data_IF_349480489682
#
_entry.id   IF_349480489682
#
_cell.length_a   1.000
_cell.length_b   1.000
_cell.length_c   1.000
_cell.angle_alpha   90.00
_cell.angle_beta   90.00
_cell.angle_gamma   90.00
#
_symmetry.space_group_name_H-M   'P 1'
#
loop_
_entity.id
_entity.type
_entity.pdbx_description
1 polymer ?
#
# COMPACT_ATOMS: atom_id res chain seq x y z
N UNK A 1 -4.21 18.52 4.45
CA UNK A 1 -2.46 19.28 3.63
C UNK A 1 -1.28 18.20 3.64
N UNK A 2 -0.69 18.08 4.56
CA UNK A 2 0.30 17.66 4.88
C UNK A 2 0.09 16.17 4.70
N UNK A 3 -0.88 15.39 3.95
CA UNK A 3 -0.70 14.12 3.30
C UNK A 3 -1.08 14.01 1.99
N UNK A 4 -1.56 15.21 1.35
CA UNK A 4 -1.67 15.35 -0.20
C UNK A 4 0.23 15.42 -0.52
N UNK A 5 0.61 16.51 0.70
CA UNK A 5 2.19 16.82 0.40
C UNK A 5 2.94 15.68 0.31
N UNK A 6 2.86 14.81 0.79
CA UNK A 6 3.77 13.52 1.31
C UNK A 6 3.33 13.07 0.02
N UNK A 7 1.90 12.62 -0.32
CA UNK A 7 1.79 11.93 -1.57
C UNK A 7 2.80 12.09 -2.99
N UNK A 8 2.65 13.81 -3.39
CA UNK A 8 3.06 14.20 -3.90
C UNK A 8 4.89 14.20 -4.05
N UNK A 9 5.30 14.02 -2.93
CA UNK A 9 6.56 14.03 -3.01
C UNK A 9 6.62 12.57 -3.21
N UNK A 10 6.40 11.92 -2.53
CA UNK A 10 6.43 10.50 -3.15
C UNK A 10 6.13 9.76 -4.05
N UNK A 11 5.01 10.18 -5.15
CA UNK A 11 5.14 9.78 -6.37
C UNK A 11 6.22 10.49 -7.09
N UNK A 12 6.42 11.93 -6.95
CA UNK A 12 7.53 12.48 -7.62
C UNK A 12 8.92 11.79 -7.57
N UNK A 13 9.36 11.41 -6.61
CA UNK A 13 10.27 10.86 -5.82
C UNK A 13 10.10 9.15 -6.93
N UNK A 14 9.19 8.43 -6.68
CA UNK A 14 8.95 7.52 -7.84
C UNK A 14 8.67 7.42 -9.10
N UNK A 15 8.14 8.11 -9.73
CA UNK A 15 8.33 8.34 -10.88
C UNK A 15 9.64 9.01 -11.89
N UNK A 16 10.24 9.81 -10.97
CA UNK A 16 11.35 9.98 -11.08
C UNK A 16 12.59 8.95 -11.16
N UNK A 17 12.59 8.47 -10.33
CA UNK A 17 13.59 6.99 -10.11
C UNK A 17 13.41 6.17 -11.39
N UNK A 18 11.74 5.72 -11.31
CA UNK A 18 11.51 4.70 -12.39
C UNK A 18 11.58 5.30 -14.07
N UNK A 19 11.22 6.61 -14.12
CA UNK A 19 11.27 7.03 -16.06
C UNK A 19 12.98 7.44 -16.02
N UNK A 20 13.64 7.51 -15.26
CA UNK A 20 15.13 7.97 -15.51
C UNK A 20 15.79 6.39 -15.85
N UNK A 21 15.59 5.49 -14.96
CA UNK A 21 15.90 3.92 -15.16
C UNK A 21 15.66 3.80 -16.51
N UNK A 22 14.16 4.02 -16.95
CA UNK A 22 13.60 2.99 -17.66
C UNK A 22 14.40 4.37 -19.06
N UNK A 23 14.45 5.44 -19.02
CA UNK A 23 14.66 6.39 -20.14
C UNK A 23 16.06 6.12 -20.64
N UNK A 24 17.12 6.14 -19.32
CA UNK A 24 18.12 5.54 -19.29
C UNK A 24 18.50 4.49 -20.49
N UNK A 25 17.95 3.37 -19.38
CA UNK A 25 18.26 1.80 -20.43
C UNK A 25 17.70 1.52 -21.97
N UNK A 26 16.50 2.62 -22.52
CA UNK A 26 15.71 2.66 -23.30
C UNK A 26 16.60 3.35 -24.40
N UNK A 27 17.04 4.40 -24.24
CA UNK A 27 17.92 5.18 -24.74
C UNK A 27 19.59 4.66 -25.10
N UNK A 28 19.98 3.91 -24.19
CA UNK A 28 21.32 3.16 -24.57
C UNK A 28 20.86 2.09 -25.33
N UNK A 29 19.52 1.86 -24.99
CA UNK A 29 19.21 0.20 -25.95
C UNK A 29 19.38 0.28 -27.03
N UNK A 30 18.06 1.28 -27.49
CA UNK A 30 17.65 1.68 -28.51
C UNK A 30 18.17 2.18 -29.86
N UNK A 31 18.85 3.80 -29.26
CA UNK A 31 19.46 4.35 -29.76
C UNK A 31 21.21 4.62 -29.32
N UNK A 32 22.16 3.71 -29.06
CA UNK A 32 22.90 3.87 -28.30
C UNK A 32 23.74 5.18 -28.18
N UNK A 33 22.79 6.22 -27.50
CA UNK A 33 23.16 7.41 -27.41
C UNK A 33 23.02 7.84 -25.71
N UNK A 34 24.41 8.60 -25.37
CA UNK A 34 24.06 9.37 -24.18
C UNK A 34 23.34 10.53 -24.31
N UNK A 35 22.49 10.83 -23.61
CA UNK A 35 21.05 11.45 -23.90
C UNK A 35 21.94 12.82 -22.85
N UNK A 36 22.36 13.74 -23.43
CA UNK A 36 22.58 14.96 -22.90
C UNK A 36 21.28 15.45 -21.99
N UNK A 37 21.38 16.27 -20.82
CA UNK A 37 20.89 16.88 -19.99
C UNK A 37 19.43 15.74 -19.51
N UNK A 38 19.73 14.54 -19.80
CA UNK A 38 18.45 13.48 -19.51
C UNK A 38 17.74 13.98 -17.83
N UNK A 39 18.45 14.39 -17.07
CA UNK A 39 17.66 13.88 -15.54
C UNK A 39 17.27 15.37 -15.32
N UNK A 40 17.63 16.08 -16.29
CA UNK A 40 16.31 17.76 -16.03
C UNK A 40 14.94 17.48 -16.68
N UNK A 41 15.26 16.36 -17.74
CA UNK A 41 13.76 16.11 -18.90
C UNK A 41 13.60 15.31 -18.04
N UNK A 42 13.57 14.60 -17.31
CA UNK A 42 13.11 12.99 -16.42
C UNK A 42 12.41 14.08 -15.38
N UNK A 43 13.27 14.83 -14.70
CA UNK A 43 12.32 15.39 -13.40
C UNK A 43 11.33 16.22 -13.87
N UNK A 44 11.21 16.81 -15.31
CA UNK A 44 10.13 17.65 -15.54
C UNK A 44 8.73 17.01 -15.87
N UNK A 45 9.21 15.27 -16.68
CA UNK A 45 8.14 14.44 -16.81
C UNK A 45 7.79 13.97 -15.54
N UNK A 46 8.74 13.25 -14.53
CA UNK A 46 8.33 13.32 -13.01
C UNK A 46 7.12 14.38 -11.97
N UNK A 47 7.69 15.05 -12.56
CA UNK A 47 6.79 16.11 -12.02
C UNK A 47 5.68 16.19 -12.43
N UNK A 48 5.58 16.71 -13.46
CA UNK A 48 3.89 16.70 -14.54
C UNK A 48 3.27 15.13 -14.03
N UNK A 49 3.50 14.19 -14.16
CA UNK A 49 2.76 13.27 -13.66
C UNK A 49 2.83 12.95 -12.21
N UNK A 50 3.37 13.43 -11.35
CA UNK A 50 3.12 13.08 -10.24
C UNK A 50 2.09 14.57 -9.57
N UNK A 51 2.00 15.00 -9.78
CA UNK A 51 1.03 16.49 -10.03
C UNK A 51 -0.29 15.86 -10.86
N UNK A 52 -0.76 14.46 -11.59
CA UNK A 52 -1.80 14.39 -12.02
C UNK A 52 -1.96 12.88 -11.07
N UNK A 53 -1.09 12.54 -10.99
CA UNK A 53 -1.62 11.33 -9.98
C UNK A 53 -2.20 11.70 -8.49
N UNK A 54 -0.91 12.61 -7.99
CA UNK A 54 -1.85 13.23 -6.72
C UNK A 54 -2.97 14.01 -6.70
N UNK A 55 -3.31 14.30 -8.34
CA UNK A 55 -5.21 14.83 -8.36
C UNK A 55 -6.20 13.79 -8.42
N UNK A 56 -5.57 12.91 -9.77
CA UNK A 56 -6.70 11.72 -10.05
C UNK A 56 -6.41 10.71 -8.64
N UNK A 57 -5.82 10.34 -8.31
CA UNK A 57 -5.26 9.37 -7.08
C UNK A 57 -5.84 8.01 -7.70
N UNK A 58 -4.65 7.74 -9.09
CA UNK A 58 -5.18 6.57 -9.65
C UNK A 58 -5.16 5.38 -8.81
N UNK A 59 -6.40 4.26 -8.89
CA UNK A 59 -6.57 2.90 -8.44
C UNK A 59 -6.22 2.11 -9.58
N UNK A 60 -5.35 1.20 -9.11
CA UNK A 60 -5.08 -0.20 -10.39
C UNK A 60 -6.28 -0.44 -10.59
N UNK A 61 -7.40 -0.82 -9.67
CA UNK A 61 -8.74 -1.66 -9.82
C UNK A 61 -9.50 -1.38 -11.01
N UNK A 62 -10.10 0.52 -10.59
CA UNK A 62 -10.18 0.88 -11.52
C UNK A 62 -10.02 1.32 -13.21
N UNK A 63 -8.59 1.14 -13.64
CA UNK A 63 -8.60 1.88 -14.38
C UNK A 63 -9.04 0.94 -15.64
N UNK A 64 -8.97 -0.07 -15.60
CA UNK A 64 -9.66 -1.08 -16.95
C UNK A 64 -11.10 -1.43 -16.99
N UNK A 65 -12.17 -0.89 -15.85
CA UNK A 65 -13.19 -1.11 -15.84
C UNK A 65 -14.29 0.30 -16.19
N UNK A 66 -14.21 0.86 -14.53
CA UNK A 66 -15.15 2.08 -14.77
C UNK A 66 -14.42 3.51 -14.96
N UNK A 67 -13.23 3.45 -15.23
CA UNK A 67 -12.75 4.81 -15.22
C UNK A 67 -11.99 4.99 -16.35
N UNK A 68 -12.26 3.92 -17.34
CA UNK A 68 -10.84 3.95 -18.53
C UNK A 68 -10.56 5.03 -19.41
N UNK A 69 -11.55 6.00 -19.33
CA UNK A 69 -11.59 7.61 -19.95
C UNK A 69 -10.59 8.32 -19.16
N UNK A 70 -10.11 7.88 -17.80
CA UNK A 70 -9.16 8.35 -17.56
C UNK A 70 -7.74 8.14 -17.63
N UNK A 71 -7.87 7.13 -18.00
CA UNK A 71 -6.58 5.35 -18.14
C UNK A 71 -6.11 5.98 -19.95
N UNK A 72 -6.63 6.24 -20.65
CA UNK A 72 -6.59 6.48 -21.92
C UNK A 72 -6.12 8.06 -21.88
N UNK A 73 -6.78 9.13 -21.28
CA UNK A 73 -6.34 10.68 -21.08
C UNK A 73 -4.59 10.20 -20.30
N UNK A 74 -4.40 9.84 -19.72
CA UNK A 74 -2.66 9.18 -19.28
C UNK A 74 -2.04 8.81 -20.16
N UNK A 75 -2.53 7.79 -20.71
CA UNK A 75 -1.96 7.16 -21.82
C UNK A 75 -1.47 8.02 -23.23
N UNK A 76 -2.12 8.78 -23.39
CA UNK A 76 -2.21 10.14 -24.24
C UNK A 76 -0.67 10.96 -23.73
N UNK A 77 -0.85 10.98 -22.06
CA UNK A 77 -0.04 12.37 -21.43
C UNK A 77 1.02 11.53 -21.82
N UNK A 78 1.60 10.13 -20.91
CA UNK A 78 2.46 9.32 -21.55
C UNK A 78 3.21 9.33 -22.62
N UNK A 79 2.51 9.07 -23.87
CA UNK A 79 2.99 8.69 -25.06
C UNK A 79 3.63 10.54 -25.44
N UNK A 80 2.62 11.57 -24.93
CA UNK A 80 2.75 13.00 -24.84
C UNK A 80 4.71 13.29 -24.31
N UNK A 81 4.47 12.44 -23.19
CA UNK A 81 6.33 13.10 -22.69
C UNK A 81 7.05 12.47 -23.10
N UNK A 82 6.71 11.14 -23.48
CA UNK A 82 8.05 10.44 -24.12
C UNK A 82 8.33 11.03 -25.81
N UNK A 83 7.13 11.95 -25.93
CA UNK A 83 7.56 11.68 -27.51
C UNK A 83 8.40 12.95 -27.67
N UNK A 84 7.41 13.97 -26.75
CA UNK A 84 7.89 15.42 -27.36
C UNK A 84 9.75 16.01 -26.09
N UNK A 85 9.27 15.42 -24.43
CA UNK A 85 10.00 15.80 -23.91
C UNK A 85 11.72 14.87 -23.77
N UNK A 86 11.25 13.40 -23.85
CA UNK A 86 12.52 12.64 -23.82
C UNK A 86 12.92 12.10 -25.39
N UNK A 87 12.42 12.66 -26.07
CA UNK A 87 12.66 12.80 -27.69
C UNK A 87 12.98 11.13 -28.51
N UNK A 88 11.80 9.79 -28.06
CA UNK A 88 11.57 8.82 -28.44
C UNK A 88 10.80 9.23 -30.03
N UNK A 89 11.41 8.15 -31.12
CA UNK A 89 10.28 8.03 -32.20
C UNK A 89 8.93 7.80 -31.58
N UNK A 90 8.46 7.76 -32.16
CA UNK A 90 6.64 7.25 -32.07
C UNK A 90 6.51 6.04 -31.53
N UNK A 91 6.95 5.33 -32.35
CA UNK A 91 6.85 3.66 -31.87
C UNK A 91 7.31 3.37 -30.17
N UNK A 92 8.58 3.66 -30.56
CA UNK A 92 9.17 3.57 -29.05
C UNK A 92 8.49 4.10 -27.77
N UNK A 93 8.39 5.85 -28.49
CA UNK A 93 7.38 6.47 -27.01
C UNK A 93 6.11 5.60 -26.97
N UNK A 94 5.06 5.43 -28.07
CA UNK A 94 4.12 4.67 -27.82
C UNK A 94 4.26 3.56 -26.78
N UNK A 95 5.33 2.27 -27.21
CA UNK A 95 5.80 1.04 -26.88
C UNK A 95 5.96 1.40 -24.88
N UNK A 96 6.91 1.87 -24.95
CA UNK A 96 7.51 2.09 -23.85
C UNK A 96 6.81 3.02 -22.87
N UNK A 97 6.21 4.03 -23.70
CA UNK A 97 5.02 4.97 -22.55
C UNK A 97 4.25 4.20 -21.93
N UNK A 98 3.09 3.49 -22.64
CA UNK A 98 2.80 2.40 -22.16
C UNK A 98 2.85 1.77 -20.91
N UNK A 99 3.73 0.72 -21.63
CA UNK A 99 4.76 -0.50 -20.42
C UNK A 99 5.13 0.49 -19.26
N UNK A 100 5.73 1.77 -19.02
CA UNK A 100 6.09 2.28 -18.04
C UNK A 100 4.82 3.18 -17.52
N UNK A 101 3.89 3.31 -17.73
CA UNK A 101 2.59 3.90 -17.21
C UNK A 101 2.11 2.58 -16.38
N UNK A 102 1.61 1.52 -16.93
CA UNK A 102 0.82 0.99 -16.28
C UNK A 102 1.57 0.32 -14.99
N UNK A 103 3.17 -0.37 -15.37
CA UNK A 103 4.08 -0.50 -14.30
C UNK A 103 4.20 0.20 -13.51
N UNK A 104 4.10 1.45 -13.46
CA UNK A 104 4.43 2.21 -12.18
C UNK A 104 3.38 2.91 -11.64
N UNK A 105 1.77 2.91 -12.37
CA UNK A 105 0.55 2.80 -11.75
C UNK A 105 0.71 2.11 -10.84
N UNK A 106 0.74 1.07 -10.78
CA UNK A 106 0.50 -0.46 -10.08
C UNK A 106 1.14 -0.02 -8.55
N UNK A 107 2.89 0.34 -8.96
CA UNK A 107 3.93 0.42 -7.94
C UNK A 107 3.51 1.56 -6.97
N UNK A 108 3.38 2.94 -7.60
CA UNK A 108 3.57 3.92 -7.04
C UNK A 108 1.92 4.44 -6.26
N UNK A 109 0.44 3.75 -6.89
CA UNK A 109 -0.68 3.48 -6.10
C UNK A 109 -0.36 2.98 -4.58
N UNK A 110 0.19 1.76 -4.95
CA UNK A 110 0.16 1.14 -3.54
C UNK A 110 1.50 1.76 -2.44
N UNK A 111 2.25 1.76 -2.96
CA UNK A 111 3.58 3.01 -2.46
C UNK A 111 2.65 3.93 -1.52
N UNK A 112 2.55 4.68 -2.12
CA UNK A 112 1.24 5.66 -1.50
C UNK A 112 0.52 5.41 -0.73
N UNK A 113 -0.77 4.48 -1.04
CA UNK A 113 -1.82 4.12 -0.36
C UNK A 113 -1.28 3.27 1.00
N UNK A 114 -0.20 2.72 0.88
CA UNK A 114 0.69 2.12 2.18
C UNK A 114 1.18 3.03 3.33
N UNK A 115 1.91 4.27 2.79
CA UNK A 115 1.96 5.55 3.52
C UNK A 115 1.30 6.67 3.45
N UNK A 116 -0.15 6.78 3.43
CA UNK A 116 -0.90 7.89 3.34
C UNK A 116 -2.63 7.54 3.53
N UNK A 117 -2.98 5.88 3.86
CA UNK A 117 -4.13 5.23 4.95
C UNK A 117 -3.70 5.84 6.36
N UNK A 118 -4.98 6.35 7.02
CA UNK A 118 -4.59 5.98 8.63
C UNK A 118 -5.06 4.83 8.50
N UNK A 119 -4.61 4.82 9.87
CA UNK A 119 -4.70 3.37 10.83
C UNK A 119 -6.26 3.13 10.87
N UNK A 120 -7.77 4.46 10.93
CA UNK A 120 -8.99 3.88 10.89
C UNK A 120 -9.64 3.64 9.48
N UNK A 121 -8.96 3.57 8.36
CA UNK A 121 -9.57 3.38 7.21
C UNK A 121 -8.50 2.13 7.62
N UNK A 122 -7.96 1.64 7.71
CA UNK A 122 -7.06 0.18 7.46
C UNK A 122 -7.82 -0.79 8.40
N UNK A 123 -8.13 -0.23 9.30
CA UNK A 123 -9.83 -0.84 10.52
C UNK A 123 -10.52 -1.34 9.81
N UNK A 124 -11.48 -0.27 8.90
CA UNK A 124 -12.53 -0.43 8.36
C UNK A 124 -12.19 -1.15 7.66
N UNK A 125 -11.00 -0.99 6.79
CA UNK A 125 -10.73 -1.93 5.11
C UNK A 125 -10.74 -3.70 5.68
N UNK A 126 -10.22 -3.84 6.65
CA UNK A 126 -10.22 -5.53 7.14
C UNK A 126 -11.61 -5.46 7.80
N UNK A 127 -12.04 -4.77 8.91
CA UNK A 127 -13.27 -5.26 8.38
C UNK A 127 -14.23 -5.84 7.70
N UNK A 128 -14.14 -4.29 6.83
CA UNK A 128 -15.13 -4.57 5.33
C UNK A 128 -15.10 -6.21 4.80
N UNK A 129 -13.45 -7.31 4.59
CA UNK A 129 -12.65 -7.62 4.29
C UNK A 129 -13.54 -8.90 5.01
N UNK A 130 -13.35 -8.81 6.46
CA UNK A 130 -14.11 -9.58 7.47
C UNK A 130 -15.49 -9.93 7.15
N UNK A 131 -16.29 -9.06 6.90
CA UNK A 131 -17.40 -9.25 6.92
C UNK A 131 -18.35 -10.11 5.77
N UNK A 132 -17.20 -9.56 4.59
CA UNK A 132 -17.66 -10.12 2.71
C UNK A 132 -16.85 -11.33 2.99
N UNK A 133 -16.33 -12.46 3.62
CA UNK A 133 -15.85 -13.58 3.60
C UNK A 133 -16.54 -14.43 3.83
N UNK A 134 -17.00 -15.46 2.55
CA UNK A 134 -18.36 -16.41 3.46
C UNK A 134 -18.09 -17.32 4.21
N UNK A 135 -18.33 -17.35 5.09
CA UNK A 135 -18.57 -18.41 6.55
C UNK A 135 -17.78 -19.54 6.09
N UNK A 136 -16.74 -19.80 5.95
CA UNK A 136 -16.34 -21.01 5.16
C UNK A 136 -16.71 -21.95 7.16
N UNK A 137 -17.31 -22.79 6.42
CA UNK A 137 -17.98 -23.75 7.84
C UNK A 137 -16.55 -25.03 7.89
N UNK A 138 -15.67 -25.02 7.28
CA UNK A 138 -14.21 -25.77 7.68
C UNK A 138 -13.41 -24.80 8.65
N UNK A 139 -13.24 -23.88 8.98
CA UNK A 139 -12.74 -23.03 10.21
C UNK A 139 -13.04 -23.16 11.61
N UNK A 140 -14.40 -23.82 11.68
CA UNK A 140 -14.74 -23.59 12.42
C UNK A 140 -14.23 -24.90 13.67
N UNK A 141 -13.57 -25.77 12.79
CA UNK A 141 -13.15 -26.89 13.39
C UNK A 141 -11.96 -26.79 13.92
N UNK A 142 -11.14 -25.80 12.85
CA UNK A 142 -9.66 -25.40 13.32
C UNK A 142 -9.29 -25.10 14.81
N UNK A 143 -10.88 -24.34 15.12
CA UNK A 143 -10.84 -23.51 16.71
C UNK A 143 -10.86 -24.37 17.92
N UNK A 144 -11.08 -25.53 17.64
CA UNK A 144 -11.74 -26.32 18.64
C UNK A 144 -10.60 -27.11 19.17
N UNK A 145 -9.47 -27.54 18.65
CA UNK A 145 -8.72 -28.33 19.30
C UNK A 145 -6.96 -27.73 19.51
N UNK A 146 -7.13 -26.34 19.68
CA UNK A 146 -5.85 -25.63 20.64
C UNK A 146 -6.45 -25.34 21.78
N UNK A 147 -6.02 -25.94 22.51
CA UNK A 147 -6.14 -26.06 24.19
C UNK A 147 -5.30 -26.03 24.42
N UNK A 148 -4.47 -24.65 24.37
CA UNK A 148 -3.24 -24.35 24.77
C UNK A 148 -3.22 -23.92 26.07
N UNK A 149 -2.05 -25.06 27.11
CA UNK A 149 -1.76 -24.64 28.58
C UNK A 149 -1.40 -23.30 28.93
N UNK A 150 -2.92 -22.28 29.78
CA UNK A 150 -2.65 -21.45 30.22
C UNK A 150 -1.19 -21.23 31.56
N UNK A 151 -0.08 -20.84 30.61
CA UNK A 151 0.82 -20.46 31.94
C UNK A 151 0.23 -18.96 32.62
N UNK A 152 -0.47 -19.40 34.12
CA UNK A 152 -0.39 -18.46 35.05
C UNK A 152 0.89 -17.88 35.91
N UNK A 153 1.32 -16.55 35.21
CA UNK A 153 2.68 -16.29 36.09
C UNK A 153 2.47 -16.21 37.54
N UNK A 154 3.05 -17.01 38.32
CA UNK A 154 3.24 -16.89 39.95
C UNK A 154 3.82 -15.71 40.01
N UNK A 155 2.42 -14.87 40.69
CA UNK A 155 2.76 -13.24 41.49
C UNK A 155 2.25 -13.43 43.20
N UNK A 156 3.26 -13.37 43.92
CA UNK A 156 3.17 -13.30 45.41
C UNK A 156 3.66 -14.00 46.79
N UNK A 157 4.73 -13.76 47.31
CA UNK A 157 5.29 -14.41 48.23
C UNK A 157 3.89 -14.10 49.51
N UNK A 158 4.03 -15.05 50.55
CA UNK A 158 3.32 -14.52 51.66
C UNK A 158 1.63 -14.48 52.26
N UNK A 159 1.37 -15.42 52.79
CA UNK A 159 0.46 -15.11 54.02
C UNK A 159 -0.84 -14.36 54.08
N UNK A 160 -1.72 -15.49 54.34
CA UNK A 160 -2.66 -15.41 55.73
C UNK A 160 -3.52 -16.37 55.43
N UNK A 161 -4.04 -17.55 56.37
CA UNK A 161 -4.90 -18.50 56.18
C UNK A 161 -5.74 -17.73 57.24
N UNK A 162 -7.12 -17.60 57.09
CA UNK A 162 -8.21 -17.17 57.78
C UNK A 162 -9.78 -17.91 57.46
N UNK A 163 -9.97 -19.47 57.76
CA UNK A 163 -10.93 -20.08 57.58
C UNK A 163 -12.16 -19.29 58.67
N UNK A 164 -13.26 -18.78 57.90
CA UNK A 164 -14.41 -18.42 58.72
C UNK A 164 -15.34 -19.93 58.64
N UNK A 165 -15.93 -20.58 59.13
CA UNK A 165 -16.86 -20.86 59.72
C UNK A 165 -16.73 -21.13 61.76
N UNK A 166 -17.62 -20.69 62.19
CA UNK A 166 -19.15 -20.41 62.05
C UNK A 166 -19.94 -21.66 62.87
N UNK A 167 -20.00 -21.74 64.21
CA UNK A 167 -20.94 -22.53 64.83
C UNK A 167 -21.21 -23.72 65.53
N UNK A 168 -21.44 -23.88 66.93
CA UNK A 168 -22.24 -24.58 67.86
C UNK A 168 -21.93 -24.99 68.85
N UNK A 169 -22.49 -24.95 70.04
CA UNK A 169 -22.95 -25.82 71.31
C UNK A 169 -22.05 -25.69 72.29
N UNK A 170 -22.34 -25.15 73.29
CA UNK A 170 -21.81 -25.43 74.81
C UNK A 170 -22.75 -26.34 75.41
N UNK A 171 -23.07 -27.29 76.09
CA UNK A 171 -22.35 -26.96 77.63
C UNK A 171 -21.64 -28.47 78.04
N UNK A 172 -21.18 -28.11 79.47
CA UNK A 172 -21.27 -29.27 80.56
C UNK A 172 -20.10 -30.24 81.05
N UNK A 173 -19.87 -30.04 82.45
CA UNK A 173 -19.50 -31.22 82.79
C UNK A 173 -17.41 -31.16 82.98
N UNK A 174 -16.70 -31.70 84.02
CA UNK A 174 -16.91 -31.73 85.02
C UNK A 174 -15.64 -31.36 86.15
#
# INVERSE_FOLDING_TARGET
MTTLLIAFVLYALIFYAVCYVVTENAQNFLYNQPVQGMPWRVGIVALAIAALATWLKPSFDTMFTSEWYWTLLAAVIWFTLFLLVLEFEVVHAAAVGLVTMVLIWGLAGLAVQGVTRSPEETARERNRRFVTQPDDPNRRNIRKSSSLPTFTPASKAEGQTNTNAAAKAAPSGS
#
